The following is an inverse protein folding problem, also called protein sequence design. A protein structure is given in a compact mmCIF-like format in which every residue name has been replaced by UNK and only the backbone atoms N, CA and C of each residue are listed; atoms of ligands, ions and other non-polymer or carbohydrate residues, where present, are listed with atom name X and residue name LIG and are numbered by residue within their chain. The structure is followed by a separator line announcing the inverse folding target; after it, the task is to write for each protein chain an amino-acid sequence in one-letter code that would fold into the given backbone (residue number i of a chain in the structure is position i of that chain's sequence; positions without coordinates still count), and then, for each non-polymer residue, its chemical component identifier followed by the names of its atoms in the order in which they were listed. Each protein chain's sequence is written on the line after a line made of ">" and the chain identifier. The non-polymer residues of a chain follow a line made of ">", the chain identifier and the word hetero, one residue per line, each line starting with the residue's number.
data_IF_372033368744
#
_entry.id   IF_372033368744
#
_cell.length_a   1.000
_cell.length_b   1.000
_cell.length_c   1.000
_cell.angle_alpha   90.00
_cell.angle_beta   90.00
_cell.angle_gamma   90.00
#
_symmetry.space_group_name_H-M   'P 1'
#
loop_
_entity.id
_entity.type
_entity.pdbx_description
1 polymer ?
#
# COMPACT_ATOMS: atom_id res chain seq x y z
N UNK A 1 -16.65 -0.60 -35.50
CA UNK A 1 -16.82 0.13 -33.70
C UNK A 1 -16.14 -1.19 -32.92
N UNK A 2 -16.23 -2.19 -33.18
CA UNK A 2 -16.04 -3.47 -32.06
C UNK A 2 -14.56 -3.31 -31.22
N UNK A 3 -13.86 -2.98 -32.45
CA UNK A 3 -12.57 -3.17 -31.71
C UNK A 3 -11.57 -1.89 -30.97
N UNK A 4 -12.61 -0.61 -31.05
CA UNK A 4 -12.56 0.37 -30.21
C UNK A 4 -12.72 -0.10 -28.48
N UNK A 5 -13.95 -0.36 -29.13
CA UNK A 5 -14.62 -0.81 -27.50
C UNK A 5 -14.10 -1.88 -27.10
N UNK A 6 -13.32 -2.56 -27.66
CA UNK A 6 -12.09 -3.96 -26.82
C UNK A 6 -11.15 -3.19 -26.07
N UNK A 7 -10.40 -2.37 -27.01
CA UNK A 7 -9.12 -1.67 -26.22
C UNK A 7 -9.31 -0.65 -25.17
N UNK A 8 -10.76 0.00 -25.28
CA UNK A 8 -11.22 0.82 -24.24
C UNK A 8 -11.74 0.22 -23.29
N UNK A 9 -12.13 -0.99 -22.92
CA UNK A 9 -12.14 -2.04 -21.58
C UNK A 9 -11.00 -2.40 -21.54
N UNK A 10 -10.10 -3.02 -22.05
CA UNK A 10 -8.47 -3.39 -21.52
C UNK A 10 -7.99 -2.39 -20.99
N UNK A 11 -7.78 -1.11 -21.12
CA UNK A 11 -7.17 0.34 -21.03
C UNK A 11 -7.95 0.27 -19.11
N UNK A 12 -9.43 0.36 -19.57
CA UNK A 12 -10.26 0.37 -18.14
C UNK A 12 -10.07 -0.46 -17.13
N UNK A 13 -9.95 -1.36 -17.45
CA UNK A 13 -9.52 -3.06 -16.73
C UNK A 13 -8.08 -2.92 -16.32
N UNK A 14 -7.01 -2.43 -16.84
CA UNK A 14 -5.71 -2.32 -16.47
C UNK A 14 -5.57 -1.23 -15.78
N UNK A 15 -6.11 0.40 -15.85
CA UNK A 15 -6.29 1.36 -14.89
C UNK A 15 -6.87 1.14 -13.40
N UNK A 16 -8.09 -0.19 -13.57
CA UNK A 16 -8.41 -0.54 -12.40
C UNK A 16 -7.62 -1.46 -11.41
N UNK A 17 -6.80 -1.99 -12.13
CA UNK A 17 -5.84 -3.23 -11.73
C UNK A 17 -4.82 -2.19 -10.90
N UNK A 18 -4.22 -1.62 -12.06
CA UNK A 18 -3.16 -0.58 -11.17
C UNK A 18 -3.54 -0.24 -9.87
N UNK A 19 -4.79 0.78 -9.80
CA UNK A 19 -5.16 1.64 -8.60
C UNK A 19 -5.17 0.25 -7.31
N UNK A 20 -5.94 -0.91 -8.14
CA UNK A 20 -5.76 -2.15 -6.86
C UNK A 20 -4.79 -2.21 -6.07
N UNK A 21 -3.69 -2.66 -7.22
CA UNK A 21 -2.37 -2.56 -6.88
C UNK A 21 -2.17 -1.54 -5.95
N UNK A 22 -1.82 -0.47 -6.16
CA UNK A 22 -1.47 0.86 -5.48
C UNK A 22 -2.31 1.15 -3.91
N UNK A 23 -3.90 0.58 -4.16
CA UNK A 23 -3.79 0.76 -2.97
C UNK A 23 -3.70 -0.33 -1.76
N UNK A 24 -3.57 -2.10 -2.35
CA UNK A 24 -2.89 -2.79 -1.33
C UNK A 24 -1.82 -2.55 -0.95
N UNK A 25 -0.83 -1.94 -2.13
CA UNK A 25 0.75 -1.61 -1.67
C UNK A 25 0.83 -0.94 0.17
N UNK A 26 -0.29 0.48 -0.52
CA UNK A 26 -0.07 1.64 0.47
C UNK A 26 -1.09 1.45 1.60
N UNK A 27 -2.01 0.64 1.35
CA UNK A 27 -2.91 -0.11 2.66
C UNK A 27 -2.84 -0.79 3.51
N UNK A 28 -2.00 -1.51 2.71
CA UNK A 28 -1.20 -3.68 3.69
C UNK A 28 -0.18 -3.37 3.89
N UNK A 29 0.52 -2.93 2.58
CA UNK A 29 1.89 -3.74 1.98
C UNK A 29 2.62 -2.92 3.53
N UNK A 30 2.71 -1.44 3.33
CA UNK A 30 3.34 -0.30 3.97
C UNK A 30 3.50 -0.29 5.20
N UNK A 31 2.50 -0.49 5.81
CA UNK A 31 2.14 -0.47 7.56
C UNK A 31 2.59 -1.60 8.04
N UNK A 32 2.54 -3.27 7.21
CA UNK A 32 3.24 -4.11 7.53
C UNK A 32 4.40 -3.86 7.76
N UNK A 33 5.46 -3.73 6.35
CA UNK A 33 6.66 -3.30 6.25
C UNK A 33 7.36 -2.59 7.49
N UNK A 34 6.54 -1.33 8.05
CA UNK A 34 6.75 -0.30 9.06
C UNK A 34 6.88 -1.34 10.73
N UNK A 35 5.71 -1.81 10.92
CA UNK A 35 5.90 -2.34 12.06
C UNK A 35 7.05 -3.65 12.40
N UNK A 36 7.11 -4.28 11.06
CA UNK A 36 8.70 -5.01 11.32
C UNK A 36 9.43 -4.64 11.28
N UNK A 37 10.07 -2.98 10.58
CA UNK A 37 11.14 -2.30 10.99
C UNK A 37 11.22 -2.08 12.14
N UNK A 38 10.42 -1.31 13.19
CA UNK A 38 9.92 -0.92 14.00
C UNK A 38 10.42 -2.35 15.09
N UNK A 39 9.76 -3.51 15.11
CA UNK A 39 10.30 -4.00 15.95
C UNK A 39 11.61 -4.90 15.62
N UNK A 40 12.16 -4.53 14.37
CA UNK A 40 13.69 -4.83 14.28
C UNK A 40 14.72 -3.97 15.02
N UNK A 41 13.72 -2.64 15.06
CA UNK A 41 14.84 -1.46 16.04
C UNK A 41 14.31 -1.07 17.19
N UNK A 42 13.49 -2.28 17.83
CA UNK A 42 13.32 -2.35 19.19
C UNK A 42 12.46 -1.31 19.58
N UNK A 43 11.75 -0.76 18.31
CA UNK A 43 10.58 0.17 18.89
C UNK A 43 9.31 -0.01 18.96
N UNK A 44 8.90 -1.00 19.99
CA UNK A 44 7.57 -1.99 20.10
C UNK A 44 6.69 -0.59 19.86
N UNK A 45 7.18 0.34 20.85
CA UNK A 45 5.20 1.08 21.31
C UNK A 45 5.38 1.49 19.80
N UNK A 46 6.21 2.04 19.24
CA UNK A 46 5.54 2.37 17.54
C UNK A 46 5.21 1.35 16.63
N UNK A 47 5.55 -0.23 16.63
CA UNK A 47 4.94 -1.09 16.18
C UNK A 47 3.56 -0.94 16.44
N UNK A 48 2.94 -1.23 17.88
CA UNK A 48 1.70 -0.87 18.33
C UNK A 48 0.85 -0.04 17.64
N UNK A 49 1.67 1.50 17.71
CA UNK A 49 1.21 2.49 17.24
C UNK A 49 0.68 2.20 15.63
N UNK A 50 1.95 1.98 14.66
CA UNK A 50 1.42 1.36 13.35
C UNK A 50 0.02 0.70 13.19
N UNK A 51 0.33 -0.43 14.43
CA UNK A 51 -1.04 -1.13 14.27
C UNK A 51 -2.54 -1.06 14.02
N UNK A 52 -2.24 -0.02 15.68
CA UNK A 52 -3.74 0.43 15.43
C UNK A 52 -4.04 1.56 14.99
N UNK A 53 -3.21 2.57 14.28
CA UNK A 53 -3.06 3.84 13.65
C UNK A 53 -2.69 2.79 12.13
N UNK A 54 -3.17 1.54 11.22
CA UNK A 54 -2.77 0.81 10.18
C UNK A 54 -2.95 1.65 8.95
N UNK A 55 -3.88 2.50 9.23
CA UNK A 55 -3.54 3.36 7.54
C UNK A 55 -2.52 4.42 7.56
N UNK A 56 -3.18 5.30 8.18
CA UNK A 56 -2.29 6.87 7.91
C UNK A 56 -1.01 6.40 8.82
N UNK A 57 -0.96 6.05 10.12
CA UNK A 57 0.41 6.47 10.25
C UNK A 57 1.42 5.08 9.96
N UNK A 58 0.51 4.10 9.68
CA UNK A 58 2.11 2.78 9.22
C UNK A 58 2.11 3.09 8.19
N UNK A 59 1.44 3.77 6.72
CA UNK A 59 1.72 3.93 5.68
C UNK A 59 2.61 4.96 5.23
N UNK A 60 3.03 6.08 6.32
CA UNK A 60 3.89 7.45 6.23
C UNK A 60 4.97 6.33 6.61
N UNK A 61 5.08 5.75 7.49
CA UNK A 61 6.39 5.87 8.03
C UNK A 61 6.83 4.71 7.70
N UNK A 62 6.02 3.42 7.09
CA UNK A 62 6.73 2.61 5.89
C UNK A 62 7.36 2.78 5.06
N UNK A 63 6.67 3.94 4.41
CA UNK A 63 7.72 4.72 3.33
C UNK A 63 8.58 5.46 3.72
N UNK A 64 8.62 5.70 4.93
CA UNK A 64 9.94 6.57 5.79
C UNK A 64 11.39 5.26 5.55
N UNK A 65 10.49 4.55 5.62
CA UNK A 65 12.31 3.14 6.07
C UNK A 65 12.12 2.63 4.72
N UNK A 66 11.84 2.77 3.67
CA UNK A 66 11.90 2.16 1.98
C UNK A 66 12.91 3.36 1.55
N UNK A 67 12.46 4.64 1.47
CA UNK A 67 13.38 5.79 1.39
C UNK A 67 14.32 6.39 2.47
#
# INVERSE_FOLDING_TARGET
>A
MSDLNKKENVAVSAYVFIIMAVKIFLGVIMPIYAMIKDVQNGKIMWAIADFILFVPVGTIRGLMYLF
#
